data_IF_823471204273
#
_entry.id   IF_823471204273
#
_cell.length_a   1.000
_cell.length_b   1.000
_cell.length_c   1.000
_cell.angle_alpha   90.00
_cell.angle_beta   90.00
_cell.angle_gamma   90.00
#
_symmetry.space_group_name_H-M   'P 1'
#
loop_
_entity.id
_entity.type
_entity.pdbx_description
1 polymer ?
#
# COMPACT_ATOMS: atom_id res chain seq x y z
N UNK A 1 9.28 -4.97 0.73
CA UNK A 1 7.95 -4.71 1.49
C UNK A 1 8.25 -3.46 1.51
N UNK A 2 7.53 -2.57 0.32
CA UNK A 2 7.59 -0.90 0.99
C UNK A 2 5.58 -1.28 0.42
N UNK A 3 4.98 -0.77 1.32
CA UNK A 3 3.76 -0.27 1.40
C UNK A 3 3.21 1.02 1.30
N UNK A 4 2.80 1.65 0.77
CA UNK A 4 2.16 2.76 0.54
C UNK A 4 0.90 2.72 1.00
N UNK A 5 0.24 3.29 2.28
CA UNK A 5 -0.87 4.28 2.57
C UNK A 5 -1.64 5.45 1.86
N UNK A 6 -2.49 5.36 0.94
CA UNK A 6 -3.31 6.14 0.20
C UNK A 6 -4.79 6.19 0.04
N UNK A 7 -5.35 6.41 1.70
CA UNK A 7 -6.64 6.23 1.68
C UNK A 7 -7.69 7.28 0.53
N UNK A 8 -6.90 8.03 -0.29
CA UNK A 8 -7.63 8.76 -0.86
C UNK A 8 -7.30 8.86 -2.42
N UNK A 9 -6.30 7.96 -2.31
CA UNK A 9 -5.56 8.38 -4.15
C UNK A 9 -5.25 9.19 -4.20
N UNK A 10 -5.11 10.59 -3.31
CA UNK A 10 -4.08 11.42 -3.77
C UNK A 10 -2.75 11.63 -3.92
N UNK A 11 -2.13 10.10 -3.56
CA UNK A 11 -0.41 10.57 -3.45
C UNK A 11 -0.34 9.17 -4.55
N UNK A 12 -0.96 9.78 -6.23
CA UNK A 12 -0.16 8.90 -7.28
C UNK A 12 1.00 9.07 -7.72
N UNK A 13 1.38 10.46 -7.76
CA UNK A 13 2.62 10.23 -7.91
C UNK A 13 3.52 9.46 -7.15
N UNK A 14 3.22 8.43 -6.51
CA UNK A 14 4.51 7.85 -5.39
C UNK A 14 3.71 6.75 -5.75
N UNK A 15 2.76 6.16 -5.89
CA UNK A 15 2.54 4.39 -6.87
C UNK A 15 3.61 3.91 -7.44
N UNK A 16 4.44 4.31 -7.96
CA UNK A 16 5.74 3.71 -8.87
C UNK A 16 6.88 3.38 -7.92
N UNK A 17 6.74 4.02 -6.70
CA UNK A 17 8.37 4.30 -5.89
C UNK A 17 7.67 2.96 -4.41
N UNK A 18 6.44 2.22 -4.83
CA UNK A 18 6.32 1.37 -3.56
C UNK A 18 5.35 0.35 -4.26
N UNK A 19 6.38 -1.32 -3.35
CA UNK A 19 5.40 -2.80 -4.06
C UNK A 19 4.29 -2.68 -3.74
N UNK A 20 3.33 -1.89 -2.69
CA UNK A 20 2.19 -2.07 -2.68
C UNK A 20 1.43 -0.35 -2.28
N UNK A 21 0.27 -0.56 -2.58
CA UNK A 21 -0.40 0.50 -2.58
C UNK A 21 -1.88 0.09 -1.89
N UNK A 22 -1.76 0.25 -0.37
CA UNK A 22 -3.17 -0.15 0.12
C UNK A 22 -4.19 1.11 0.70
N UNK A 23 -5.41 1.13 0.80
CA UNK A 23 -6.48 2.18 1.17
C UNK A 23 -6.63 2.23 2.96
N UNK A 24 -6.08 0.86 3.71
CA UNK A 24 -6.95 1.10 4.85
C UNK A 24 -4.99 -0.08 5.40
N UNK A 25 -4.94 0.18 6.39
CA UNK A 25 -3.93 -1.05 7.36
C UNK A 25 -4.08 -2.25 7.34
N UNK A 26 -5.33 -2.58 7.50
CA UNK A 26 -5.64 -3.87 7.79
C UNK A 26 -5.27 -4.57 6.57
N UNK A 27 -5.31 -4.35 5.40
CA UNK A 27 -4.82 -4.90 3.92
C UNK A 27 -3.05 -5.14 4.18
N UNK A 28 -2.87 -4.51 4.81
CA UNK A 28 -1.09 -5.03 5.41
C UNK A 28 -0.98 -6.49 6.14
N UNK A 29 -2.16 -6.83 6.55
CA UNK A 29 -1.77 -8.16 7.31
C UNK A 29 -2.27 -8.91 6.11
N UNK A 30 -3.35 -8.75 5.19
CA UNK A 30 -3.07 -9.67 4.39
C UNK A 30 -2.04 -10.32 3.40
N UNK A 31 -0.94 -8.89 3.52
CA UNK A 31 -0.16 -8.70 2.11
C UNK A 31 0.71 -9.34 3.21
N UNK A 32 1.21 -9.02 4.12
CA UNK A 32 2.20 -10.31 5.17
C UNK A 32 1.80 -12.17 5.28
N UNK A 33 0.58 -12.14 5.37
CA UNK A 33 0.43 -13.53 5.11
C UNK A 33 0.09 -14.33 3.67
N UNK A 34 0.28 -13.86 2.60
CA UNK A 34 0.77 -14.24 1.26
C UNK A 34 1.52 -13.94 0.85
N UNK A 35 3.39 -13.26 1.62
CA UNK A 35 4.29 -13.42 1.48
C UNK A 35 5.40 -15.02 2.50
#
# INVERSE_FOLDING_TARGET
ISILLDKTGQKRDLWGECEFIISDLREALDIVSEL
#
